data_IF_512924099450
#
_entry.id   IF_512924099450
#
_cell.length_a   1.000
_cell.length_b   1.000
_cell.length_c   1.000
_cell.angle_alpha   90.00
_cell.angle_beta   90.00
_cell.angle_gamma   90.00
#
_symmetry.space_group_name_H-M   'P 1'
#
loop_
_entity.id
_entity.type
_entity.pdbx_description
1 polymer ?
#
# COMPACT_ATOMS: atom_id res chain seq x y z
N UNK A 1 20.94 8.96 -15.50
CA UNK A 1 20.16 10.11 -15.21
C UNK A 1 19.10 9.93 -16.44
N UNK A 2 17.69 10.72 -15.45
CA UNK A 2 16.91 10.83 -16.38
C UNK A 2 16.47 11.82 -17.22
N UNK A 3 15.73 11.78 -18.20
CA UNK A 3 15.53 12.85 -19.08
C UNK A 3 13.51 13.11 -19.04
N UNK A 4 13.27 12.95 -17.93
CA UNK A 4 11.79 13.15 -17.79
C UNK A 4 11.78 14.64 -18.61
N UNK A 5 10.60 14.93 -18.60
CA UNK A 5 10.23 16.56 -18.72
C UNK A 5 9.45 16.86 -17.34
N UNK A 6 9.39 16.17 -16.40
CA UNK A 6 8.75 16.35 -14.72
C UNK A 6 10.20 16.49 -13.99
N UNK A 7 10.21 17.68 -12.88
CA UNK A 7 11.35 17.93 -12.10
C UNK A 7 10.17 17.93 -10.50
N UNK A 8 10.19 17.44 -9.65
CA UNK A 8 10.52 17.29 -8.18
C UNK A 8 11.43 18.03 -7.34
N UNK A 9 11.69 18.99 -6.60
CA UNK A 9 12.72 19.48 -5.76
C UNK A 9 12.59 18.36 -4.62
N UNK A 10 13.88 18.14 -4.24
CA UNK A 10 14.31 17.57 -2.88
C UNK A 10 13.87 18.73 -1.45
N UNK A 11 13.65 18.58 -0.12
CA UNK A 11 13.29 18.56 0.58
C UNK A 11 13.95 18.37 2.11
N UNK A 12 14.96 18.87 2.66
CA UNK A 12 15.57 17.80 3.87
C UNK A 12 15.08 18.51 4.67
N UNK A 13 14.42 17.30 5.73
CA UNK A 13 13.95 17.57 7.08
C UNK A 13 15.17 17.11 8.17
N UNK A 14 15.31 17.53 9.20
CA UNK A 14 15.83 17.25 10.32
C UNK A 14 15.35 16.60 11.35
N UNK A 15 14.76 15.31 11.73
CA UNK A 15 14.13 14.70 12.65
C UNK A 15 13.52 15.12 13.94
N UNK A 16 13.23 15.39 14.88
CA UNK A 16 13.12 15.79 15.94
C UNK A 16 14.21 15.06 17.34
N UNK A 17 15.10 14.21 16.90
CA UNK A 17 16.65 13.87 17.10
C UNK A 17 17.67 14.60 17.39
N UNK A 18 17.23 15.63 15.92
CA UNK A 18 18.55 16.96 15.95
C UNK A 18 19.48 15.92 14.93
N UNK A 19 19.63 14.98 14.88
CA UNK A 19 20.78 13.89 14.18
C UNK A 19 20.57 13.14 13.00
N UNK A 20 19.26 12.83 12.73
CA UNK A 20 18.85 12.31 11.36
C UNK A 20 18.27 13.18 10.49
N UNK A 21 18.35 12.51 9.54
CA UNK A 21 17.92 13.57 8.14
C UNK A 21 17.03 13.11 7.56
N UNK A 22 15.59 13.53 7.40
CA UNK A 22 14.89 12.60 6.46
C UNK A 22 15.13 13.75 4.62
N UNK A 23 15.39 13.10 3.52
CA UNK A 23 14.92 13.42 2.43
C UNK A 23 13.50 12.99 1.90
N UNK A 24 12.49 14.01 1.15
CA UNK A 24 11.34 14.42 1.39
C UNK A 24 11.70 14.92 -0.35
N UNK A 25 10.44 14.53 -0.90
CA UNK A 25 10.42 15.30 -2.48
C UNK A 25 8.86 15.88 -1.92
N UNK A 26 9.20 17.36 -2.83
CA UNK A 26 7.76 18.36 -3.30
C UNK A 26 6.82 17.86 -3.74
N UNK A 27 6.46 17.05 -4.11
CA UNK A 27 4.99 16.16 -4.82
C UNK A 27 3.71 17.11 -4.57
N UNK A 28 4.00 18.47 -4.40
CA UNK A 28 2.74 19.25 -3.95
C UNK A 28 2.20 19.72 -5.55
N UNK A 29 2.64 19.32 -6.49
CA UNK A 29 2.18 20.16 -7.92
C UNK A 29 1.92 18.98 -9.03
N UNK A 30 2.47 17.79 -8.36
CA UNK A 30 2.34 16.40 -8.67
C UNK A 30 1.08 16.09 -8.09
N UNK A 31 0.65 15.99 -7.06
CA UNK A 31 -0.43 15.34 -6.28
C UNK A 31 -1.51 16.47 -6.34
N UNK A 32 -1.48 18.06 -6.74
CA UNK A 32 -2.87 18.44 -7.55
C UNK A 32 -2.78 18.27 -8.77
N UNK A 33 -2.29 18.08 -9.52
CA UNK A 33 -2.77 17.58 -11.21
C UNK A 33 -2.58 16.13 -11.02
N UNK A 34 -2.42 15.16 -10.06
CA UNK A 34 -3.04 13.79 -9.55
C UNK A 34 -4.48 13.35 -9.59
N UNK A 35 -5.17 12.74 -10.35
CA UNK A 35 -6.79 12.42 -9.98
C UNK A 35 -6.45 11.56 -8.61
N UNK A 36 -7.54 11.65 -7.92
CA UNK A 36 -7.07 10.85 -6.10
C UNK A 36 -7.64 9.46 -7.22
N UNK A 37 -7.27 8.58 -6.35
CA UNK A 37 -7.64 6.82 -6.99
C UNK A 37 -8.66 6.61 -5.06
N UNK A 38 -10.04 6.33 -5.87
CA UNK A 38 -11.24 6.41 -4.67
C UNK A 38 -11.07 4.74 -4.25
N UNK A 39 -10.45 4.06 -3.25
CA UNK A 39 -10.30 3.42 -2.67
C UNK A 39 -11.06 2.92 -1.58
N UNK A 40 -11.89 1.89 -1.22
CA UNK A 40 -12.48 1.53 0.33
C UNK A 40 -11.45 1.40 1.51
N UNK A 41 -10.92 2.85 1.81
CA UNK A 41 -10.21 2.12 3.02
C UNK A 41 -10.90 1.79 4.36
N UNK A 42 -10.78 0.67 5.15
CA UNK A 42 -11.18 0.47 6.52
C UNK A 42 -11.21 1.82 7.37
N UNK A 43 -12.41 2.10 7.96
CA UNK A 43 -12.15 2.92 9.15
C UNK A 43 -11.67 2.49 10.15
N UNK A 44 -10.86 2.98 11.12
CA UNK A 44 -9.90 2.50 12.14
C UNK A 44 -10.72 1.73 13.36
N UNK A 45 -11.87 2.16 13.28
CA UNK A 45 -12.82 1.74 14.38
C UNK A 45 -13.46 0.00 14.10
N UNK A 46 -13.69 -0.22 12.79
CA UNK A 46 -13.74 -1.48 12.32
C UNK A 46 -12.72 -2.45 12.41
N UNK A 47 -11.73 -1.70 12.22
CA UNK A 47 -10.09 -2.80 12.55
C UNK A 47 -10.37 -3.55 13.81
N UNK A 48 -10.72 -2.44 15.05
CA UNK A 48 -10.38 -2.47 16.37
C UNK A 48 -11.96 -2.77 17.12
N UNK A 49 -12.80 -3.35 15.98
CA UNK A 49 -14.59 -4.14 16.52
C UNK A 49 -13.84 -5.67 17.44
N UNK A 50 -14.67 -5.61 18.50
CA UNK A 50 -14.16 -7.18 18.84
C UNK A 50 -13.29 -7.71 19.58
N UNK A 51 -12.09 -6.56 19.73
CA UNK A 51 -10.75 -6.65 20.30
C UNK A 51 -10.77 -6.67 21.75
N UNK A 52 -11.95 -6.22 22.16
CA UNK A 52 -12.67 -6.54 23.38
C UNK A 52 -12.86 -7.78 23.90
N UNK A 53 -13.23 -8.79 22.89
CA UNK A 53 -14.11 -10.27 23.11
C UNK A 53 -12.88 -11.19 22.27
N UNK A 54 -11.95 -10.72 22.49
CA UNK A 54 -10.74 -12.19 22.26
C UNK A 54 -9.67 -11.96 23.18
N UNK A 55 -9.65 -13.34 23.14
CA UNK A 55 -8.12 -13.31 24.33
C UNK A 55 -7.00 -13.39 23.74
N UNK A 56 -6.32 -13.48 22.40
CA UNK A 56 -5.33 -13.10 21.85
C UNK A 56 -5.45 -12.19 20.60
N UNK A 57 -4.48 -11.24 20.99
CA UNK A 57 -4.09 -10.56 19.35
C UNK A 57 -2.77 -10.73 19.27
N UNK A 58 -2.60 -10.08 17.75
CA UNK A 58 -1.17 -9.47 17.59
C UNK A 58 -0.95 -8.72 16.61
N UNK A 59 -0.35 -7.63 16.48
CA UNK A 59 -0.33 -6.27 15.94
C UNK A 59 1.36 -6.39 15.38
N UNK A 60 1.08 -6.43 13.72
CA UNK A 60 2.43 -6.53 12.70
C UNK A 60 2.46 -5.70 11.77
N UNK A 61 3.82 -4.93 11.72
CA UNK A 61 4.08 -3.78 10.87
C UNK A 61 4.51 -4.04 9.67
N UNK A 62 4.35 -3.19 8.53
CA UNK A 62 4.98 -3.82 7.34
C UNK A 62 6.40 -3.36 7.44
N UNK A 63 7.34 -3.38 7.34
CA UNK A 63 9.15 -2.79 7.24
C UNK A 63 9.23 -2.16 5.90
N UNK A 64 8.94 -2.64 4.96
CA UNK A 64 9.49 -2.07 3.43
C UNK A 64 8.52 -1.08 2.94
N UNK A 65 7.17 -0.85 3.79
CA UNK A 65 6.32 0.50 3.10
C UNK A 65 6.31 0.49 1.75
N UNK A 66 6.04 1.46 1.01
CA UNK A 66 5.52 1.84 -0.02
C UNK A 66 6.77 1.23 -0.95
N UNK A 67 8.08 0.79 -0.87
CA UNK A 67 9.31 0.46 -1.40
C UNK A 67 8.94 -0.81 -2.19
N UNK A 68 8.08 -1.59 -1.65
CA UNK A 68 7.52 -3.07 -2.26
C UNK A 68 7.29 -2.53 -3.84
N UNK A 69 6.02 -2.02 -4.08
CA UNK A 69 5.15 -1.41 -5.01
C UNK A 69 6.40 -0.99 -6.25
N UNK A 70 6.32 -1.36 -7.53
CA UNK A 70 6.99 -0.90 -8.69
C UNK A 70 6.42 -0.07 -8.98
N UNK A 71 6.77 1.28 -9.94
CA UNK A 71 6.72 2.19 -10.70
C UNK A 71 6.35 1.87 -12.55
N UNK A 72 5.16 2.16 -12.54
CA UNK A 72 5.00 1.86 -14.09
C UNK A 72 5.88 3.07 -15.32
N UNK A 73 6.11 3.09 -16.35
CA UNK A 73 6.93 4.16 -16.57
C UNK A 73 6.60 5.12 -16.77
N UNK A 74 5.47 5.61 -17.01
CA UNK A 74 4.74 6.96 -16.56
C UNK A 74 4.81 7.21 -15.49
N UNK A 75 4.31 6.57 -14.78
CA UNK A 75 4.57 7.07 -13.10
C UNK A 75 6.04 7.19 -12.54
N UNK A 76 6.88 6.74 -13.43
CA UNK A 76 8.79 6.56 -12.96
C UNK A 76 8.59 8.17 -13.12
N UNK A 77 7.91 8.61 -14.88
CA UNK A 77 8.99 10.27 -15.56
C UNK A 77 7.69 10.68 -14.45
N UNK A 78 6.72 11.16 -14.32
CA UNK A 78 5.90 11.82 -13.28
C UNK A 78 6.48 11.98 -11.99
N UNK A 79 7.00 10.84 -11.02
CA UNK A 79 7.58 11.15 -10.16
C UNK A 79 9.25 11.72 -10.04
N UNK A 80 9.86 11.72 -11.71
CA UNK A 80 11.23 12.27 -10.97
C UNK A 80 11.19 13.65 -10.42
N UNK A 81 12.52 13.20 -9.84
CA UNK A 81 13.08 14.41 -9.20
C UNK A 81 14.45 15.18 -9.61
N UNK A 82 14.57 16.48 -9.12
CA UNK A 82 15.89 17.07 -9.52
C UNK A 82 16.93 17.60 -8.00
N UNK A 83 17.91 17.55 -8.10
CA UNK A 83 19.05 17.77 -7.51
C UNK A 83 20.11 18.57 -7.86
N UNK A 84 21.10 19.05 -6.96
CA UNK A 84 22.43 19.32 -6.98
C UNK A 84 23.30 18.58 -8.65
N UNK A 85 23.21 17.28 -8.15
CA UNK A 85 23.65 16.49 -8.53
C UNK A 85 23.04 15.82 -10.40
N UNK A 86 21.70 16.33 -10.48
CA UNK A 86 21.08 16.25 -11.89
C UNK A 86 19.63 15.72 -11.60
N UNK A 87 19.11 14.97 -12.74
CA UNK A 87 17.62 14.48 -12.31
C UNK A 87 17.69 13.43 -12.63
N UNK A 88 16.76 12.52 -11.59
CA UNK A 88 17.01 11.05 -11.20
C UNK A 88 14.98 10.83 -11.55
N UNK A 89 15.50 9.22 -11.53
CA UNK A 89 13.44 8.83 -11.52
C UNK A 89 13.64 7.45 -10.26
N UNK A 90 12.60 7.15 -10.05
CA UNK A 90 12.61 6.03 -8.70
C UNK A 90 11.91 4.93 -9.64
N UNK A 91 12.45 3.62 -9.20
CA UNK A 91 11.59 2.54 -9.81
C UNK A 91 10.60 1.50 -8.60
N UNK A 92 10.67 2.44 -7.77
CA UNK A 92 9.33 1.61 -6.52
C UNK A 92 9.38 3.04 -6.22
N UNK A 93 7.82 2.69 -5.74
CA UNK A 93 6.88 4.13 -5.22
C UNK A 93 7.32 4.78 -4.25
N UNK A 94 7.64 6.10 -4.27
CA UNK A 94 8.48 6.63 -3.09
C UNK A 94 7.11 7.60 -2.23
N UNK A 95 7.46 8.10 -1.06
CA UNK A 95 6.81 8.80 -0.21
C UNK A 95 6.31 9.86 -0.90
N UNK A 96 5.45 10.25 -0.27
CA UNK A 96 5.03 11.76 -0.97
C UNK A 96 3.71 11.88 -2.28
N UNK A 97 3.57 10.83 -2.68
CA UNK A 97 2.71 10.79 -4.06
C UNK A 97 1.08 9.93 -3.45
N UNK A 98 0.34 11.52 -4.02
CA UNK A 98 -1.01 11.41 -3.37
C UNK A 98 -1.58 10.20 -3.01
N UNK A 99 -1.66 8.95 -4.34
CA UNK A 99 -2.14 7.59 -4.32
C UNK A 99 -1.91 6.35 -3.72
N UNK A 100 -0.21 7.21 -3.03
CA UNK A 100 0.58 5.59 -2.78
C UNK A 100 0.07 4.97 -1.27
N UNK A 101 -0.90 5.63 -0.39
CA UNK A 101 -1.49 4.92 0.31
C UNK A 101 -2.64 3.81 -0.17
N UNK A 102 -3.45 4.51 -1.20
CA UNK A 102 -4.50 3.54 -1.28
C UNK A 102 -4.05 2.26 -2.32
N UNK A 103 -2.55 2.53 -3.52
CA UNK A 103 -2.66 1.92 -4.05
C UNK A 103 -1.84 0.61 -3.07
N UNK A 104 -0.90 0.56 -1.81
CA UNK A 104 -0.65 0.02 -0.99
C UNK A 104 -2.03 -0.99 -0.13
N UNK A 105 -2.51 -0.23 0.11
CA UNK A 105 -3.67 -0.93 0.60
C UNK A 105 -4.24 -2.10 -0.02
N UNK A 106 -4.29 -1.58 -1.45
CA UNK A 106 -5.12 -2.85 -2.40
C UNK A 106 -4.42 -3.45 -2.71
N UNK A 107 -2.93 -3.23 -2.43
CA UNK A 107 -1.73 -4.34 -2.87
C UNK A 107 -1.71 -5.65 -1.56
N UNK A 108 -1.73 -5.13 -0.65
CA UNK A 108 -2.11 -5.94 0.75
C UNK A 108 -3.88 -6.23 0.79
N UNK A 109 -4.95 -5.79 0.32
CA UNK A 109 -5.53 -6.55 0.30
C UNK A 109 -5.61 -7.62 -0.52
N UNK A 110 -5.25 -7.82 -1.94
CA UNK A 110 -5.10 -8.38 -2.95
C UNK A 110 -4.21 -9.66 -2.53
N UNK A 111 -2.94 -9.31 -1.70
CA UNK A 111 -2.36 -10.42 -1.09
C UNK A 111 -2.86 -11.45 0.09
N UNK A 112 -3.43 -10.40 0.79
CA UNK A 112 -4.04 -11.34 2.23
C UNK A 112 -5.10 -11.85 2.01
N UNK A 113 -5.98 -11.62 1.13
CA UNK A 113 -7.46 -11.65 0.94
C UNK A 113 -8.03 -12.12 -0.51
N UNK A 114 -6.89 -12.13 -1.48
CA UNK A 114 -7.37 -12.47 -2.58
C UNK A 114 -8.31 -11.73 -3.40
N UNK A 115 -8.60 -10.63 -3.49
CA UNK A 115 -9.54 -9.91 -3.81
C UNK A 115 -9.37 -8.71 -4.15
N UNK A 116 -9.45 -8.28 -5.39
CA UNK A 116 -9.81 -7.15 -6.38
C UNK A 116 -11.03 -6.99 -7.52
N UNK A 117 -12.24 -7.08 -7.68
CA UNK A 117 -13.49 -6.68 -7.93
C UNK A 117 -14.31 -5.73 -7.53
N UNK A 118 -13.87 -4.50 -7.48
CA UNK A 118 -15.21 -3.13 -6.95
C UNK A 118 -16.10 -3.84 -7.63
N UNK A 119 -17.31 -4.28 -7.29
CA UNK A 119 -18.68 -4.34 -7.82
C UNK A 119 -19.22 -3.14 -8.10
N UNK A 120 -19.54 -2.96 -9.76
CA UNK A 120 -20.18 -1.91 -10.22
C UNK A 120 -21.69 -2.26 -9.44
N UNK A 121 -22.05 -0.85 -9.11
CA UNK A 121 -23.73 -0.68 -7.93
C UNK A 121 -24.36 -1.02 -9.64
N UNK A 122 -25.36 -1.98 -9.33
CA UNK A 122 -26.38 -2.30 -10.08
C UNK A 122 -27.65 -1.15 -10.18
N UNK A 123 -27.46 -0.81 -11.68
CA UNK A 123 -27.92 0.20 -12.85
C UNK A 123 -27.08 0.91 -13.25
N UNK A 124 -26.02 1.20 -13.43
CA UNK A 124 -24.97 2.18 -14.26
C UNK A 124 -25.26 2.15 -15.53
N UNK A 125 -25.63 3.07 -16.46
CA UNK A 125 -25.87 2.65 -18.15
C UNK A 125 -24.53 2.91 -18.69
N UNK A 126 -23.49 1.83 -18.37
CA UNK A 126 -22.02 1.95 -18.85
C UNK A 126 -21.78 2.54 -20.12
N UNK A 127 -20.62 3.32 -20.19
CA UNK A 127 -20.16 3.90 -21.71
C UNK A 127 -19.99 2.90 -22.72
N UNK A 128 -20.36 3.45 -23.78
CA UNK A 128 -20.21 2.82 -25.02
C UNK A 128 -18.87 3.33 -25.33
N UNK A 129 -17.72 1.72 -25.30
CA UNK A 129 -16.16 1.42 -25.60
C UNK A 129 -15.86 2.40 -25.11
N UNK A 130 -14.18 1.72 -24.43
CA UNK A 130 -13.26 2.50 -23.40
C UNK A 130 -12.75 3.57 -24.37
N UNK A 131 -12.74 4.59 -23.45
CA UNK A 131 -11.83 5.78 -23.87
C UNK A 131 -10.30 5.41 -23.95
N UNK A 132 -9.14 5.39 -24.57
CA UNK A 132 -8.06 5.02 -24.65
C UNK A 132 -7.35 5.59 -23.52
N UNK A 133 -8.33 6.72 -22.84
CA UNK A 133 -7.35 7.25 -21.82
C UNK A 133 -7.62 6.65 -20.35
N UNK A 134 -8.46 5.96 -19.72
CA UNK A 134 -9.18 5.39 -18.83
C UNK A 134 -7.30 4.74 -17.98
N UNK A 135 -7.45 5.40 -17.24
CA UNK A 135 -6.00 5.33 -16.58
C UNK A 135 -5.23 4.02 -16.70
N UNK A 136 -3.85 3.47 -17.43
CA UNK A 136 -3.39 2.48 -17.54
C UNK A 136 -2.79 2.07 -16.20
N UNK A 137 -2.37 2.95 -15.23
CA UNK A 137 -1.70 3.28 -13.89
C UNK A 137 -1.92 2.35 -12.79
N UNK A 138 -2.61 0.95 -12.91
CA UNK A 138 -3.15 -0.12 -12.11
C UNK A 138 -2.31 -1.29 -12.60
N UNK A 139 -1.54 -1.82 -11.40
CA UNK A 139 -0.76 -3.23 -11.02
C UNK A 139 -1.98 -4.11 -11.88
N UNK A 140 -1.92 -4.97 -12.90
CA UNK A 140 -2.66 -5.87 -12.86
C UNK A 140 -2.48 -7.43 -12.58
N UNK A 141 -2.73 -7.02 -10.83
CA UNK A 141 -3.00 -8.60 -10.42
C UNK A 141 -4.43 -8.84 -10.62
N UNK A 142 -4.35 -10.03 -11.70
CA UNK A 142 -5.18 -11.02 -11.65
C UNK A 142 -5.66 -11.78 -9.97
N UNK A 143 -6.87 -12.19 -9.51
CA UNK A 143 -7.20 -12.49 -8.56
C UNK A 143 -6.78 -14.02 -8.61
N UNK A 144 -5.78 -14.65 -8.12
CA UNK A 144 -5.88 -16.45 -7.97
C UNK A 144 -6.89 -16.81 -7.19
N UNK A 145 -8.05 -16.74 -7.85
CA UNK A 145 -8.93 -17.68 -6.97
C UNK A 145 -9.11 -19.08 -6.56
N UNK A 146 -8.05 -19.36 -6.16
CA UNK A 146 -7.29 -20.74 -5.33
C UNK A 146 -8.21 -21.64 -5.10
N UNK A 147 -9.70 -20.86 -4.00
CA UNK A 147 -10.47 -21.45 -3.25
C UNK A 147 -9.71 -21.24 -2.25
N UNK A 148 -8.91 -21.31 -1.35
CA UNK A 148 -8.60 -21.15 0.12
C UNK A 148 -9.22 -19.87 0.96
N UNK A 149 -9.77 -20.41 1.80
CA UNK A 149 -10.29 -19.15 2.84
C UNK A 149 -9.24 -18.01 3.47
N UNK A 150 -9.83 -16.79 2.98
CA UNK A 150 -9.50 -15.50 3.58
C UNK A 150 -8.47 -15.88 4.95
N UNK A 151 -6.97 -15.99 5.08
CA UNK A 151 -6.59 -16.37 6.21
C UNK A 151 -6.96 -15.43 7.00
N UNK A 152 -7.20 -13.99 6.93
CA UNK A 152 -7.27 -12.91 8.17
C UNK A 152 -8.80 -12.11 7.49
N UNK A 153 -9.28 -11.27 8.46
CA UNK A 153 -10.36 -10.59 8.55
C UNK A 153 -9.61 -9.30 7.85
N UNK A 154 -10.67 -8.28 7.46
CA UNK A 154 -10.17 -7.14 7.16
C UNK A 154 -9.81 -6.14 8.45
N UNK A 155 -8.64 -6.17 8.66
CA UNK A 155 -7.82 -5.85 9.78
C UNK A 155 -6.39 -5.05 9.02
N UNK A 156 -6.08 -4.70 8.24
CA UNK A 156 -5.43 -4.19 7.84
C UNK A 156 -5.43 -2.25 8.25
N UNK A 157 -4.54 -2.12 7.84
CA UNK A 157 -4.80 -0.45 7.54
C UNK A 157 -3.38 -0.03 7.30
N UNK A 158 -2.98 0.57 5.80
CA UNK A 158 -1.95 0.66 5.25
C UNK A 158 -0.66 0.03 5.86
N UNK A 159 0.16 0.06 6.91
CA UNK A 159 1.43 -0.55 7.12
C UNK A 159 0.95 -1.45 7.89
N UNK A 160 0.00 -1.39 9.02
CA UNK A 160 -0.36 -2.18 10.26
C UNK A 160 -1.55 -3.45 10.09
N UNK A 161 -0.70 -4.32 10.53
CA UNK A 161 -2.20 -5.22 10.38
C UNK A 161 -2.33 -6.25 11.72
N UNK A 162 -3.63 -6.09 12.27
CA UNK A 162 -3.94 -6.89 13.70
C UNK A 162 -4.31 -8.15 12.93
N UNK A 163 -3.92 -9.28 14.01
CA UNK A 163 -4.41 -10.52 13.59
C UNK A 163 -5.51 -10.30 15.50
N UNK A 164 -6.45 -11.46 14.74
CA UNK A 164 -7.07 -12.01 16.59
C UNK A 164 -7.91 -13.66 16.10
N UNK A 165 -7.54 -14.14 17.46
CA UNK A 165 -8.26 -15.00 17.44
C UNK A 165 -8.56 -15.96 19.14
N UNK A 166 -8.97 -17.34 18.91
CA UNK A 166 -10.06 -16.88 20.24
C UNK A 166 -8.90 -18.18 20.92
N UNK A 167 -8.06 -18.55 20.38
CA UNK A 167 -6.90 -19.16 21.13
C UNK A 167 -5.74 -18.70 20.58
N UNK A 168 -4.10 -19.25 21.36
CA UNK A 168 -2.60 -19.09 21.13
C UNK A 168 -2.42 -19.90 19.57
N UNK A 169 -3.30 -20.91 19.34
CA UNK A 169 -2.58 -22.06 18.66
C UNK A 169 -3.26 -21.35 17.66
N UNK A 170 -4.35 -20.86 17.26
CA UNK A 170 -5.11 -20.49 16.28
C UNK A 170 -4.50 -19.01 15.80
N UNK A 171 -3.60 -18.13 16.51
CA UNK A 171 -3.08 -17.04 16.79
C UNK A 171 -1.69 -17.67 15.74
N UNK A 172 -0.78 -18.29 16.23
CA UNK A 172 0.13 -18.78 15.18
C UNK A 172 -0.19 -19.46 14.36
N UNK A 173 -0.85 -19.72 13.79
CA UNK A 173 -1.15 -20.51 12.58
C UNK A 173 -1.62 -19.59 12.06
N UNK A 174 -2.21 -18.81 12.29
CA UNK A 174 -2.67 -17.14 11.23
C UNK A 174 -1.49 -16.53 11.07
N UNK A 175 -0.57 -16.33 11.94
CA UNK A 175 0.59 -15.24 11.90
C UNK A 175 1.50 -16.46 10.75
N UNK A 176 1.61 -17.73 10.96
CA UNK A 176 2.41 -18.74 9.75
C UNK A 176 2.07 -18.35 8.61
N UNK A 177 0.42 -18.15 8.13
CA UNK A 177 0.36 -18.30 7.18
C UNK A 177 -0.11 -16.81 6.71
N UNK A 178 0.31 -16.17 7.37
CA UNK A 178 0.78 -14.64 6.57
C UNK A 178 1.91 -14.18 6.35
N UNK A 179 2.97 -14.91 7.34
CA UNK A 179 4.48 -14.96 7.00
C UNK A 179 4.57 -15.77 5.45
N UNK A 180 3.73 -16.67 4.85
CA UNK A 180 3.80 -17.45 3.79
C UNK A 180 3.67 -16.58 2.95
N UNK A 181 2.37 -15.84 2.93
CA UNK A 181 1.89 -15.12 2.12
C UNK A 181 3.10 -13.52 1.88
N UNK A 182 3.54 -13.24 2.97
CA UNK A 182 4.46 -12.15 2.95
C UNK A 182 5.48 -12.80 2.00
N UNK A 183 6.10 -13.96 2.13
CA UNK A 183 7.11 -14.57 1.29
C UNK A 183 6.84 -14.53 -0.09
N UNK A 184 5.67 -14.69 -0.24
CA UNK A 184 5.43 -14.98 -1.80
C UNK A 184 5.02 -13.80 -2.72
N UNK A 185 4.42 -12.67 -1.80
CA UNK A 185 4.38 -10.90 -2.24
C UNK A 185 5.79 -10.45 -1.93
N UNK A 186 7.12 -10.86 -1.38
CA UNK A 186 7.85 -10.09 -1.15
C UNK A 186 7.78 -8.81 -0.42
N UNK A 187 7.00 -9.02 0.86
CA UNK A 187 6.45 -8.22 1.71
C UNK A 187 7.62 -8.63 2.80
N UNK A 188 7.84 -7.42 3.32
CA UNK A 188 8.60 -7.82 5.21
C UNK A 188 7.87 -6.75 6.20
N UNK A 189 8.38 -8.03 7.05
CA UNK A 189 7.77 -7.47 8.39
C UNK A 189 8.58 -6.98 9.54
N UNK A 190 8.03 -5.74 10.26
CA UNK A 190 9.17 -5.34 11.26
C UNK A 190 8.29 -6.11 12.70
N UNK A 191 9.94 -6.53 13.07
CA UNK A 191 9.43 -7.69 14.42
C UNK A 191 9.60 -6.59 15.69
N UNK A 192 9.83 -5.39 15.15
CA UNK A 192 10.03 -4.06 16.59
C UNK A 192 8.57 -4.03 17.40
N UNK A 193 7.51 -4.45 16.75
CA UNK A 193 6.24 -4.04 17.16
C UNK A 193 5.26 -5.05 18.27
N UNK A 194 5.87 -6.28 18.34
CA UNK A 194 5.10 -6.89 18.88
C UNK A 194 4.87 -6.75 21.00
N UNK A 195 3.79 -5.90 20.92
CA UNK A 195 3.65 -5.79 22.21
C UNK A 195 2.25 -6.51 22.86
N UNK A 196 2.77 -7.15 23.97
CA UNK A 196 1.97 -7.87 24.63
C UNK A 196 1.46 -9.46 24.01
#
# INVERSE_FOLDING_TARGET
MSTSPWASPIVVIIKKNGVDIRLCIDYRLVNSLTRLMIYPMPLINDLLEDLDKVLWYCSLDMASGFWVVTMTDRARAISALITPFGLFEWNRMPFGLKNAPQIYQRMLDNALYGFTRIRRLEGDPGPKQPDPEASPDLIPAEPMDDGKKSVLGRRSYIDDIIITAESWDHLCNRVEGLLDVCDEWNLSISVLKLLG
#
